data_IF_048369221126
#
_entry.id   IF_048369221126
#
_cell.length_a   1.000
_cell.length_b   1.000
_cell.length_c   1.000
_cell.angle_alpha   90.00
_cell.angle_beta   90.00
_cell.angle_gamma   90.00
#
_symmetry.space_group_name_H-M   'P 1'
#
loop_
_entity.id
_entity.type
_entity.pdbx_description
1 polymer ?
#
# COMPACT_ATOMS: atom_id res chain seq x y z
N UNK A 1 5.54 -5.66 -12.62
CA UNK A 1 4.91 -4.01 -12.51
C UNK A 1 5.86 -3.36 -13.61
N UNK A 2 5.33 -2.13 -13.79
CA UNK A 2 6.17 -1.22 -14.79
C UNK A 2 5.69 0.32 -14.63
N UNK A 3 6.49 1.72 -14.86
CA UNK A 3 5.61 3.02 -14.65
C UNK A 3 5.41 3.17 -16.11
N UNK A 4 4.62 4.09 -16.92
CA UNK A 4 4.28 4.86 -17.65
C UNK A 4 5.16 5.95 -17.60
N UNK A 5 6.25 6.04 -18.33
CA UNK A 5 7.30 7.49 -18.06
C UNK A 5 6.63 8.71 -19.09
N UNK A 6 5.71 7.95 -19.86
CA UNK A 6 5.13 8.94 -21.13
C UNK A 6 4.00 9.67 -20.68
N UNK A 7 3.55 9.19 -19.47
CA UNK A 7 2.05 9.56 -18.78
C UNK A 7 2.53 10.20 -16.77
N UNK A 8 3.37 9.94 -16.44
CA UNK A 8 4.19 10.33 -15.38
C UNK A 8 4.53 11.87 -15.45
N UNK A 9 3.81 13.09 -14.61
CA UNK A 9 4.45 14.03 -14.20
C UNK A 9 4.78 14.24 -12.87
N UNK A 10 5.43 15.47 -12.40
CA UNK A 10 5.72 15.60 -11.18
C UNK A 10 4.27 14.85 -9.99
N UNK A 11 3.11 15.05 -10.55
CA UNK A 11 1.90 14.41 -9.07
C UNK A 11 0.92 13.35 -9.75
N UNK A 12 1.05 12.92 -10.64
CA UNK A 12 0.26 11.97 -11.21
C UNK A 12 1.40 10.78 -12.19
N UNK A 13 0.97 9.65 -11.43
CA UNK A 13 1.89 8.61 -11.99
C UNK A 13 0.84 7.73 -12.53
N UNK A 14 1.34 7.06 -13.75
CA UNK A 14 0.96 6.07 -14.36
C UNK A 14 1.08 4.15 -14.21
N UNK A 15 0.85 3.50 -13.95
CA UNK A 15 2.02 2.56 -14.08
C UNK A 15 0.92 1.34 -14.18
N UNK A 16 1.43 0.46 -14.50
CA UNK A 16 1.01 -1.19 -14.76
C UNK A 16 1.35 -2.44 -14.43
N UNK A 17 0.50 -3.32 -14.34
CA UNK A 17 0.93 -4.85 -13.38
C UNK A 17 0.07 -5.92 -14.40
N UNK A 18 0.82 -6.63 -14.87
CA UNK A 18 0.35 -8.16 -15.29
C UNK A 18 0.39 -9.02 -14.27
N UNK A 19 0.29 -10.17 -14.32
CA UNK A 19 0.05 -11.38 -13.60
C UNK A 19 -0.45 -13.19 -14.34
N UNK A 20 -0.32 -13.99 -13.19
CA UNK A 20 -0.75 -15.30 -13.51
C UNK A 20 -1.89 -14.92 -14.25
N UNK A 21 -2.89 -14.41 -13.78
CA UNK A 21 -4.11 -14.58 -14.50
C UNK A 21 -4.23 -14.07 -15.60
N UNK A 22 -3.04 -13.58 -16.38
CA UNK A 22 -2.98 -13.45 -17.85
C UNK A 22 -3.38 -11.61 -17.97
N UNK A 23 -3.69 -11.03 -17.32
CA UNK A 23 -4.26 -9.82 -17.31
C UNK A 23 -3.49 -8.74 -16.89
N UNK A 24 -3.59 -7.68 -18.09
CA UNK A 24 -3.07 -6.14 -17.73
C UNK A 24 -4.35 -5.28 -16.74
N UNK A 25 -3.47 -4.94 -15.91
CA UNK A 25 -4.30 -3.51 -14.86
C UNK A 25 -3.81 -2.30 -15.20
N UNK A 26 -3.99 -1.48 -15.17
CA UNK A 26 -2.93 -0.13 -15.44
C UNK A 26 -3.83 0.86 -14.34
N UNK A 27 -3.48 1.65 -13.61
CA UNK A 27 -3.63 2.31 -12.34
C UNK A 27 -3.00 3.99 -12.33
N UNK A 28 -3.60 4.48 -11.87
CA UNK A 28 -3.03 6.17 -11.54
C UNK A 28 -3.50 6.57 -10.30
N UNK A 29 -2.13 7.28 -9.68
CA UNK A 29 -2.23 8.17 -8.57
C UNK A 29 -1.59 9.15 -8.73
N UNK A 30 -2.45 9.92 -7.93
CA UNK A 30 -2.43 11.29 -8.01
C UNK A 30 -1.75 11.55 -6.67
N UNK A 31 -0.74 12.50 -6.22
CA UNK A 31 -0.12 13.34 -4.94
C UNK A 31 -1.07 13.55 -3.99
N UNK A 32 -2.18 14.04 -4.33
CA UNK A 32 -3.25 14.58 -3.83
C UNK A 32 -4.17 13.68 -3.25
N UNK A 33 -4.33 12.42 -3.90
CA UNK A 33 -4.75 11.56 -2.70
C UNK A 33 -4.10 11.03 -1.91
N UNK A 34 -3.15 11.19 -1.10
CA UNK A 34 -2.65 11.14 -0.08
C UNK A 34 -3.02 11.87 1.11
N UNK A 35 -3.50 10.98 2.47
CA UNK A 35 -3.73 11.88 3.36
C UNK A 35 -3.08 12.12 3.87
N UNK A 36 -3.28 13.74 4.16
CA UNK A 36 -2.81 14.97 4.31
C UNK A 36 -2.76 14.86 6.11
N UNK A 37 -1.95 14.83 6.87
CA UNK A 37 -2.20 14.80 8.58
C UNK A 37 -2.89 16.42 8.41
N UNK A 38 -4.01 15.95 8.85
CA UNK A 38 -4.93 17.10 9.94
C UNK A 38 -3.81 17.34 10.90
N UNK A 39 -3.02 18.64 10.65
CA UNK A 39 -2.52 19.47 11.58
C UNK A 39 -3.98 19.77 12.43
N UNK A 40 -3.70 18.80 13.66
CA UNK A 40 -4.60 19.12 14.69
C UNK A 40 -3.65 20.11 14.95
N UNK A 41 -4.20 21.51 14.63
CA UNK A 41 -4.42 22.69 15.62
C UNK A 41 -5.09 22.26 16.92
N UNK A 42 -3.97 22.03 17.83
CA UNK A 42 -4.23 21.84 19.25
C UNK A 42 -4.72 22.82 19.68
N UNK A 43 -6.11 23.53 20.02
CA UNK A 43 -7.14 24.00 20.72
C UNK A 43 -5.52 24.32 21.57
N UNK A 44 -5.41 25.81 21.78
CA UNK A 44 -3.89 26.16 22.83
C UNK A 44 -5.20 25.95 24.35
N UNK A 45 -5.42 24.68 24.99
CA UNK A 45 -5.99 24.74 25.73
C UNK A 45 -4.94 24.95 27.47
N UNK A 46 -4.82 26.57 27.10
CA UNK A 46 -4.71 27.07 28.49
C UNK A 46 -5.46 27.05 29.45
N UNK A 47 -5.59 26.73 30.62
CA UNK A 47 -5.82 26.80 32.03
C UNK A 47 -5.04 26.52 32.96
N UNK A 48 -4.40 26.97 34.14
CA UNK A 48 -4.11 26.71 35.41
C UNK A 48 -4.35 25.51 35.96
N UNK A 49 -3.25 25.11 37.06
CA UNK A 49 -3.75 23.71 37.96
C UNK A 49 -4.29 24.40 39.12
N UNK A 50 -4.44 23.69 40.62
CA UNK A 50 -2.92 23.14 40.98
C UNK A 50 -3.10 21.55 41.79
N UNK A 51 -2.28 21.19 42.37
CA UNK A 51 -1.82 19.67 43.16
C UNK A 51 -2.84 19.55 44.15
N UNK A 52 -2.61 18.43 44.56
CA UNK A 52 -3.52 17.71 45.53
C UNK A 52 -3.73 16.00 45.40
N UNK A 53 -2.82 15.46 46.12
CA UNK A 53 -3.04 14.57 47.22
C UNK A 53 -3.38 12.86 46.63
N UNK A 54 -2.29 12.01 46.78
CA UNK A 54 -2.22 10.44 47.08
C UNK A 54 -2.62 10.12 48.62
N UNK A 55 -2.83 9.29 49.12
CA UNK A 55 -2.28 7.71 49.60
C UNK A 55 -2.88 6.79 48.88
N UNK A 56 -1.97 5.81 48.75
CA UNK A 56 -1.61 4.58 49.54
C UNK A 56 -3.18 3.53 50.12
N UNK A 57 -2.81 2.22 50.11
CA UNK A 57 -1.81 1.15 49.49
C UNK A 57 -3.17 -0.36 49.23
N UNK A 58 -3.29 -0.90 49.03
CA UNK A 58 -2.67 -2.03 49.72
C UNK A 58 -2.68 -3.45 48.67
N UNK A 59 -1.33 -4.52 48.63
CA UNK A 59 -1.09 -5.68 47.53
C UNK A 59 -2.44 -6.92 47.51
N UNK A 60 -2.61 -7.21 46.81
CA UNK A 60 -2.76 -8.56 46.26
C UNK A 60 -3.22 -8.80 44.63
N UNK A 61 -2.40 -9.10 43.98
CA UNK A 61 -3.27 -10.28 42.82
C UNK A 61 -2.69 -11.79 43.31
N UNK A 62 -3.08 -13.00 42.75
CA UNK A 62 -3.90 -12.84 41.51
C UNK A 62 -4.91 -14.31 41.17
N UNK A 63 -5.73 -13.64 40.34
CA UNK A 63 -6.14 -14.92 39.72
C UNK A 63 -6.89 -14.45 38.17
N UNK A 64 -5.84 -15.28 37.19
CA UNK A 64 -6.30 -14.38 35.73
C UNK A 64 -7.49 -15.00 35.18
N UNK A 65 -8.49 -14.17 34.52
CA UNK A 65 -8.72 -13.56 33.47
C UNK A 65 -8.59 -14.48 32.42
N UNK A 66 -8.73 -15.91 31.72
CA UNK A 66 -8.53 -16.68 30.80
C UNK A 66 -8.76 -15.34 29.75
N UNK A 67 -7.82 -14.97 29.15
CA UNK A 67 -8.00 -13.87 27.67
C UNK A 67 -7.03 -15.36 27.25
N UNK A 68 -7.94 -16.17 25.78
CA UNK A 68 -7.81 -16.96 24.89
C UNK A 68 -6.00 -16.55 23.90
N UNK A 69 -5.98 -17.08 23.54
CA UNK A 69 -4.94 -17.03 22.79
C UNK A 69 -3.75 -15.86 22.14
N UNK A 70 -2.60 -16.50 22.29
CA UNK A 70 -1.60 -15.38 21.76
C UNK A 70 -0.83 -16.84 21.50
N UNK A 71 -0.35 -17.26 20.18
CA UNK A 71 0.49 -17.65 19.47
C UNK A 71 1.97 -17.90 20.07
N UNK A 72 2.75 -18.49 21.07
CA UNK A 72 3.78 -18.40 21.26
C UNK A 72 4.81 -18.89 20.50
N UNK A 73 5.16 -18.07 19.29
CA UNK A 73 6.80 -18.29 18.90
C UNK A 73 7.78 -17.80 19.33
N UNK A 74 8.52 -19.29 19.54
CA UNK A 74 9.12 -19.02 19.88
C UNK A 74 10.26 -18.43 19.89
N UNK A 75 10.90 -17.01 20.82
CA UNK A 75 11.76 -16.46 20.39
C UNK A 75 13.08 -16.87 20.29
N UNK A 76 13.28 -16.95 18.79
CA UNK A 76 14.61 -17.12 18.43
C UNK A 76 15.77 -15.86 19.08
N UNK A 77 16.47 -16.41 19.69
CA UNK A 77 17.51 -15.19 20.16
C UNK A 77 18.33 -14.81 19.55
N UNK A 78 17.99 -14.52 18.01
CA UNK A 78 19.09 -14.02 17.15
C UNK A 78 18.39 -13.43 16.26
N UNK A 79 18.06 -12.02 16.25
CA UNK A 79 17.58 -11.12 15.19
C UNK A 79 16.12 -10.07 15.43
N UNK A 80 16.63 -8.93 16.28
CA UNK A 80 15.46 -8.06 16.37
C UNK A 80 14.85 -7.56 15.10
N UNK A 81 14.11 -8.61 15.45
CA UNK A 81 13.09 -8.44 13.43
C UNK A 81 12.10 -7.15 13.43
N UNK A 82 12.40 -6.15 13.01
CA UNK A 82 11.90 -5.02 12.77
C UNK A 82 10.23 -5.32 12.61
N UNK A 83 9.57 -5.18 13.73
CA UNK A 83 7.73 -5.41 13.42
C UNK A 83 7.61 -4.02 13.68
N UNK A 84 6.93 -3.45 12.35
CA UNK A 84 6.00 -2.63 12.39
C UNK A 84 4.68 -2.57 12.49
N UNK A 85 3.27 -1.76 13.29
CA UNK A 85 2.27 -2.34 13.17
C UNK A 85 2.08 -1.74 11.87
N UNK A 86 0.66 -2.53 11.48
CA UNK A 86 0.11 -2.22 10.26
C UNK A 86 -0.45 -0.78 10.37
N UNK A 87 -0.39 0.23 9.56
CA UNK A 87 -1.49 1.20 9.08
C UNK A 87 -2.78 0.75 9.05
N UNK A 88 -3.68 1.18 9.60
CA UNK A 88 -5.23 1.14 9.62
C UNK A 88 -5.48 1.64 7.78
N UNK A 89 -6.19 0.17 7.30
CA UNK A 89 -7.08 0.63 6.06
C UNK A 89 -7.21 2.36 5.68
N UNK A 90 -8.13 3.07 6.80
CA UNK A 90 -8.60 4.06 6.56
C UNK A 90 -7.56 5.50 6.85
N UNK A 91 -6.18 5.13 6.76
CA UNK A 91 -5.02 5.75 6.16
C UNK A 91 -4.34 5.53 4.88
N UNK A 92 -4.50 4.22 4.52
CA UNK A 92 -3.86 3.89 2.90
C UNK A 92 -4.85 4.56 2.12
N UNK A 93 -4.41 5.18 1.08
CA UNK A 93 -5.16 5.58 -0.20
C UNK A 93 -5.21 3.78 -1.34
N UNK A 94 -7.04 3.67 -1.42
CA UNK A 94 -7.08 2.54 -2.24
C UNK A 94 -6.80 3.45 -3.76
N UNK A 95 -6.09 2.76 -4.86
CA UNK A 95 -6.87 2.69 -5.98
C UNK A 95 -7.61 1.82 -6.48
N UNK A 96 -8.68 2.41 -7.52
CA UNK A 96 -8.85 1.30 -8.28
C UNK A 96 -8.45 1.53 -9.68
N UNK A 97 -8.31 0.25 -10.36
CA UNK A 97 -7.52 0.37 -11.69
C UNK A 97 -8.30 1.02 -12.64
N UNK A 98 -7.74 1.63 -13.52
CA UNK A 98 -8.34 2.58 -14.52
C UNK A 98 -8.60 1.62 -15.98
N UNK A 99 -8.08 0.54 -15.77
CA UNK A 99 -8.15 -0.91 -16.69
C UNK A 99 -8.06 -1.70 -16.01
N UNK A 100 -8.39 -3.17 -16.61
CA UNK A 100 -8.39 -4.41 -16.41
C UNK A 100 -9.11 -5.42 -17.76
N UNK A 101 -8.00 -6.11 -18.68
CA UNK A 101 -8.30 -6.72 -19.41
C UNK A 101 -7.89 -7.96 -19.61
N UNK A 102 -8.21 -9.48 -19.83
CA UNK A 102 -7.54 -10.08 -20.08
C UNK A 102 -6.28 -10.32 -21.84
N UNK A 103 -5.19 -10.34 -21.52
CA UNK A 103 -4.39 -9.94 -22.55
C UNK A 103 -3.71 -11.16 -23.44
N UNK A 104 -4.22 -12.46 -22.64
CA UNK A 104 -3.64 -13.78 -22.85
C UNK A 104 -3.95 -14.93 -22.25
N UNK A 105 -4.03 -16.39 -23.03
CA UNK A 105 -4.54 -17.05 -22.19
C UNK A 105 -3.58 -18.00 -21.09
N UNK A 106 -1.77 -17.77 -21.20
CA UNK A 106 -1.00 -17.55 -20.23
C UNK A 106 -0.54 -16.71 -19.13
N UNK A 107 -0.55 -17.30 -18.23
CA UNK A 107 0.46 -16.22 -17.23
C UNK A 107 1.15 -15.20 -17.98
N UNK A 108 0.87 -13.96 -17.62
CA UNK A 108 1.87 -12.45 -18.18
C UNK A 108 2.94 -12.06 -17.35
N UNK A 109 3.92 -12.58 -17.66
CA UNK A 109 5.33 -12.24 -17.09
C UNK A 109 6.29 -10.93 -17.23
N UNK A 110 5.61 -10.15 -17.52
CA UNK A 110 6.60 -8.95 -18.53
C UNK A 110 5.81 -7.73 -18.84
N UNK A 111 6.06 -6.70 -18.83
CA UNK A 111 5.25 -5.53 -18.79
C UNK A 111 6.64 -4.13 -18.83
N UNK A 112 6.18 -3.59 -20.05
CA UNK A 112 6.99 -2.18 -20.45
C UNK A 112 5.99 -1.34 -21.08
N UNK A 113 6.36 0.15 -20.78
CA UNK A 113 5.91 1.31 -21.29
C UNK A 113 6.96 2.15 -22.29
N UNK A 114 7.23 2.01 -23.79
CA UNK A 114 7.79 3.60 -24.53
C UNK A 114 6.64 4.29 -24.86
N UNK A 115 7.47 5.03 -25.74
CA UNK A 115 6.95 6.52 -26.08
C UNK A 115 5.55 6.34 -27.22
N UNK A 116 5.57 4.76 -27.67
CA UNK A 116 4.37 4.61 -28.77
C UNK A 116 3.53 3.21 -28.52
N UNK A 117 3.72 2.43 -27.23
CA UNK A 117 3.07 1.59 -27.16
C UNK A 117 3.40 0.93 -25.82
N UNK A 118 2.55 -0.01 -25.11
CA UNK A 118 2.72 -0.96 -24.32
C UNK A 118 3.03 -2.05 -24.82
N UNK A 119 4.23 -2.79 -24.36
CA UNK A 119 4.82 -4.12 -25.12
C UNK A 119 4.61 -5.07 -23.43
N UNK A 120 3.76 -5.90 -23.94
CA UNK A 120 3.66 -7.32 -22.87
C UNK A 120 4.32 -8.78 -23.40
N UNK A 121 5.09 -9.11 -22.45
CA UNK A 121 5.08 -10.93 -22.67
C UNK A 121 4.85 -12.16 -21.42
N UNK A 122 4.25 -13.18 -21.99
CA UNK A 122 3.35 -13.76 -21.63
C UNK A 122 4.64 -15.34 -21.57
N UNK A 123 4.35 -16.35 -20.07
CA UNK A 123 5.16 -17.43 -20.20
C UNK A 123 5.17 -18.49 -21.10
N UNK A 124 4.72 -18.46 -22.43
CA UNK A 124 4.43 -19.40 -23.24
C UNK A 124 5.28 -18.21 -24.54
N UNK A 125 5.92 -17.33 -24.21
CA UNK A 125 7.04 -16.66 -25.14
C UNK A 125 5.89 -15.74 -26.24
N UNK A 126 5.43 -15.38 -26.16
CA UNK A 126 4.24 -14.32 -26.63
C UNK A 126 4.52 -12.95 -26.44
N UNK A 127 5.15 -11.89 -27.48
CA UNK A 127 5.15 -10.30 -27.00
C UNK A 127 4.30 -10.21 -28.15
N UNK A 128 3.32 -9.18 -27.22
CA UNK A 128 2.10 -8.27 -28.14
C UNK A 128 2.57 -6.63 -27.67
N UNK A 129 2.41 -6.09 -28.18
CA UNK A 129 2.78 -4.26 -28.31
C UNK A 129 1.08 -3.82 -28.79
N UNK A 130 0.96 -2.99 -28.12
CA UNK A 130 -0.21 -2.17 -27.79
C UNK A 130 -0.03 -0.72 -28.06
N UNK A 131 -0.40 -0.31 -29.38
CA UNK A 131 0.24 1.09 -30.08
C UNK A 131 -1.05 1.96 -29.09
N UNK A 132 -0.47 3.18 -28.87
CA UNK A 132 -0.56 4.50 -28.02
C UNK A 132 -1.82 5.35 -28.99
N UNK A 133 -2.53 5.73 -28.75
CA UNK A 133 -3.75 6.62 -29.53
C UNK A 133 -2.47 7.96 -29.89
N UNK A 134 -3.26 8.04 -31.22
CA UNK A 134 -2.77 9.35 -31.48
C UNK A 134 -0.90 9.25 -32.58
N UNK A 135 -0.44 8.23 -32.41
CA UNK A 135 0.52 7.56 -32.67
C UNK A 135 0.72 7.26 -34.18
N UNK A 136 -0.45 7.05 -35.32
CA UNK A 136 -0.52 6.47 -36.73
C UNK A 136 -0.29 7.87 -37.30
N UNK A 137 1.29 7.36 -38.08
CA UNK A 137 1.32 7.96 -39.34
C UNK A 137 0.41 7.73 -40.55
#
# INVERSE_FOLDING_TARGET
>A
MAFDLWKCDERNYRFGSVGDDGRLCLWDFNVGMLHRPKTSARQRGSVSGPAGISPRSEAASPLGTLLRSNSLYEADEYGDGISHPVEPRSRIPILPPVLTTVIDTHPACWLDFTEEAIITSCKDGHVRTWTRPGTSV
#
